data_IF_111882487086
#
_entry.id   IF_111882487086
#
_cell.length_a   1.000
_cell.length_b   1.000
_cell.length_c   1.000
_cell.angle_alpha   90.00
_cell.angle_beta   90.00
_cell.angle_gamma   90.00
#
_symmetry.space_group_name_H-M   'P 1'
#
loop_
_entity.id
_entity.type
_entity.pdbx_description
1 polymer ?
#
# COMPACT_ATOMS: atom_id res chain seq x y z
N UNK A 1 -19.06 -5.45 20.33
CA UNK A 1 -19.16 -6.69 20.85
C UNK A 1 -19.71 -6.69 22.53
N UNK A 2 -21.47 -7.84 22.59
CA UNK A 2 -21.93 -8.23 23.70
C UNK A 2 -21.54 -9.67 23.69
N UNK A 3 -21.38 -10.28 24.92
CA UNK A 3 -21.52 -11.60 24.59
C UNK A 3 -21.79 -11.88 26.49
N UNK A 4 -22.85 -12.89 26.39
CA UNK A 4 -23.69 -13.27 27.56
C UNK A 4 -24.54 -14.52 27.00
N UNK A 5 -23.81 -15.79 27.90
CA UNK A 5 -23.94 -17.17 27.68
C UNK A 5 -25.27 -17.24 28.77
N UNK A 6 -25.98 -17.74 28.89
CA UNK A 6 -26.92 -18.92 29.49
C UNK A 6 -28.43 -19.59 29.20
N UNK A 7 -27.98 -21.03 29.42
CA UNK A 7 -28.88 -22.10 29.50
C UNK A 7 -30.59 -21.87 28.94
N UNK A 8 -30.93 -21.07 29.05
CA UNK A 8 -32.65 -20.62 28.99
C UNK A 8 -33.11 -20.16 27.69
N UNK A 9 -32.86 -20.52 26.73
CA UNK A 9 -33.77 -20.04 25.67
C UNK A 9 -34.01 -18.88 25.26
N UNK A 10 -33.56 -17.99 25.57
CA UNK A 10 -33.79 -16.74 24.21
C UNK A 10 -33.62 -16.85 23.10
N UNK A 11 -34.06 -17.04 21.52
CA UNK A 11 -33.52 -16.46 20.37
C UNK A 11 -33.52 -14.90 20.39
N UNK A 12 -32.20 -14.87 20.01
CA UNK A 12 -31.47 -13.00 19.82
C UNK A 12 -31.35 -13.18 18.52
N UNK A 13 -31.54 -12.26 17.42
CA UNK A 13 -31.19 -12.84 16.20
C UNK A 13 -29.72 -11.95 15.90
N UNK A 14 -28.45 -12.10 15.69
CA UNK A 14 -27.09 -11.21 15.97
C UNK A 14 -26.97 -10.93 14.58
N UNK A 15 -27.18 -9.24 14.00
CA UNK A 15 -26.33 -9.15 13.12
C UNK A 15 -25.09 -8.84 12.78
N UNK A 16 -24.54 -9.39 12.13
CA UNK A 16 -23.16 -9.11 11.59
C UNK A 16 -22.94 -7.55 11.75
N UNK A 17 -21.70 -7.13 11.81
CA UNK A 17 -21.39 -6.10 11.70
C UNK A 17 -20.86 -5.41 10.18
N UNK A 18 -21.89 -4.62 9.81
CA UNK A 18 -21.92 -4.56 8.42
C UNK A 18 -20.92 -2.84 8.39
N UNK A 19 -20.20 -3.46 7.39
CA UNK A 19 -18.63 -2.03 7.09
C UNK A 19 -19.17 -1.69 6.02
N UNK A 20 -19.38 0.00 5.91
CA UNK A 20 -19.32 0.58 4.72
C UNK A 20 -18.52 1.48 4.45
N UNK A 21 -18.77 1.60 2.96
CA UNK A 21 -17.79 2.69 2.93
C UNK A 21 -18.13 4.34 3.02
N UNK A 22 -16.83 4.59 3.55
CA UNK A 22 -17.40 6.19 4.47
C UNK A 22 -16.16 7.25 3.01
N UNK A 23 -15.14 6.36 2.64
CA UNK A 23 -14.63 7.63 2.07
C UNK A 23 -13.80 7.20 0.51
N UNK A 24 -13.54 7.59 -0.83
CA UNK A 24 -13.00 6.86 -1.90
C UNK A 24 -11.71 8.14 -2.31
N UNK A 25 -10.97 7.42 -2.27
CA UNK A 25 -9.50 8.26 -2.75
C UNK A 25 -9.00 7.30 -4.31
N UNK A 26 -8.55 8.23 -5.22
CA UNK A 26 -7.64 8.04 -6.53
C UNK A 26 -6.70 8.49 -6.68
N UNK A 27 -6.08 8.30 -7.37
CA UNK A 27 -4.91 9.01 -7.82
C UNK A 27 -4.23 8.14 -9.00
N UNK A 28 -3.82 9.18 -9.85
CA UNK A 28 -3.18 9.26 -11.19
C UNK A 28 -2.08 8.61 -11.11
N UNK A 29 -1.95 7.23 -11.59
CA UNK A 29 -0.68 6.51 -11.53
C UNK A 29 0.39 6.78 -12.54
N UNK A 30 0.25 7.71 -13.76
CA UNK A 30 1.16 7.62 -15.12
C UNK A 30 0.58 9.39 -15.41
N UNK A 31 2.02 9.88 -15.58
CA UNK A 31 1.68 11.47 -17.12
C UNK A 31 1.91 12.39 -15.99
N UNK A 32 2.01 13.36 -16.84
CA UNK A 32 2.28 15.05 -15.66
C UNK A 32 1.42 15.27 -14.75
N UNK A 33 0.78 14.44 -14.50
CA UNK A 33 -0.64 14.89 -12.80
C UNK A 33 -0.29 13.69 -12.31
N UNK A 34 0.44 12.42 -12.14
CA UNK A 34 1.06 11.80 -11.63
C UNK A 34 1.44 12.30 -10.19
N UNK A 35 0.65 10.89 -9.40
CA UNK A 35 -0.01 11.17 -8.09
C UNK A 35 -0.72 12.63 -7.08
N UNK A 36 -1.36 13.21 -8.15
CA UNK A 36 -2.61 14.14 -8.25
C UNK A 36 -3.99 13.09 -7.83
N UNK A 37 -4.67 13.29 -7.05
CA UNK A 37 -5.83 12.62 -6.71
C UNK A 37 -6.98 13.55 -7.52
N UNK A 38 -7.51 12.11 -8.82
CA UNK A 38 -8.91 12.92 -9.18
C UNK A 38 -10.17 12.53 -8.93
N UNK A 39 -10.38 11.47 -7.80
CA UNK A 39 -11.26 11.02 -6.60
C UNK A 39 -11.31 11.38 -5.47
N UNK A 40 -11.67 12.00 -4.72
CA UNK A 40 -11.67 12.24 -3.32
C UNK A 40 -13.17 12.45 -2.86
N UNK A 41 -13.90 11.40 -2.65
CA UNK A 41 -14.94 11.45 -2.75
C UNK A 41 -15.65 10.94 -1.13
N UNK A 42 -16.25 11.58 -0.52
CA UNK A 42 -17.20 11.11 1.13
C UNK A 42 -18.43 10.50 0.21
N UNK A 43 -19.08 9.67 1.55
CA UNK A 43 -20.13 8.79 1.17
C UNK A 43 -20.87 9.44 2.26
N UNK A 44 -21.91 9.44 1.61
CA UNK A 44 -23.08 10.12 2.50
C UNK A 44 -24.06 8.88 2.74
N UNK A 45 -24.04 8.26 4.00
CA UNK A 45 -24.57 7.76 4.87
C UNK A 45 -25.86 8.11 5.15
N UNK A 46 -26.79 7.07 4.72
CA UNK A 46 -28.52 7.08 4.99
C UNK A 46 -28.62 6.69 6.63
N UNK A 47 -28.00 5.74 7.00
CA UNK A 47 -28.42 4.97 7.70
C UNK A 47 -27.26 5.39 9.17
N UNK A 48 -27.88 5.92 10.44
CA UNK A 48 -26.85 6.00 11.35
C UNK A 48 -25.58 5.34 12.04
N UNK A 49 -24.61 5.92 11.61
CA UNK A 49 -23.15 4.94 11.76
C UNK A 49 -23.05 4.78 13.17
N UNK A 50 -22.45 3.82 13.53
CA UNK A 50 -22.52 3.18 14.72
C UNK A 50 -21.01 3.36 15.01
N UNK A 51 -20.11 3.55 14.83
CA UNK A 51 -18.66 3.49 14.59
C UNK A 51 -17.76 3.97 13.37
N UNK A 52 -17.36 5.49 13.37
CA UNK A 52 -16.69 5.96 11.97
C UNK A 52 -15.20 5.46 12.31
N UNK A 53 -14.80 4.37 13.55
CA UNK A 53 -13.17 3.67 13.73
C UNK A 53 -12.08 4.68 13.08
N UNK A 54 -12.60 6.41 13.42
CA UNK A 54 -11.85 7.73 12.80
C UNK A 54 -10.12 6.80 13.35
N UNK A 55 -9.50 6.27 14.16
CA UNK A 55 -8.23 6.16 14.40
C UNK A 55 -7.68 5.28 12.95
N UNK A 56 -8.54 4.67 12.36
CA UNK A 56 -8.46 3.56 11.11
C UNK A 56 -8.90 4.10 9.75
N UNK A 57 -9.40 5.42 9.58
CA UNK A 57 -10.57 5.77 8.47
C UNK A 57 -10.03 7.22 7.92
N UNK A 58 -9.74 7.80 9.01
CA UNK A 58 -9.61 9.27 9.23
C UNK A 58 -10.44 9.89 9.29
N UNK A 59 -11.98 9.45 9.24
CA UNK A 59 -13.26 9.98 9.41
C UNK A 59 -13.77 10.51 10.45
N UNK A 60 -14.32 11.61 10.49
CA UNK A 60 -15.37 12.49 11.27
C UNK A 60 -16.45 12.68 10.99
N UNK A 61 -17.33 12.35 12.46
CA UNK A 61 -18.77 12.08 11.83
C UNK A 61 -19.35 13.57 11.26
N UNK A 62 -18.75 14.70 11.35
CA UNK A 62 -19.25 15.98 10.07
C UNK A 62 -18.62 15.91 9.10
N UNK A 63 -17.88 14.85 8.54
CA UNK A 63 -17.31 14.73 7.45
C UNK A 63 -18.46 13.63 6.52
N UNK A 64 -19.64 13.40 7.05
CA UNK A 64 -20.35 12.29 6.17
C UNK A 64 -22.01 12.92 6.57
N UNK A 65 -21.91 14.39 7.15
CA UNK A 65 -22.75 15.16 7.33
C UNK A 65 -23.46 16.08 6.19
N UNK A 66 -24.42 15.74 5.21
CA UNK A 66 -24.80 16.35 3.97
C UNK A 66 -25.03 18.05 5.04
N UNK A 67 -24.98 18.50 5.76
CA UNK A 67 -25.07 19.93 6.43
C UNK A 67 -23.86 20.70 6.77
N UNK A 68 -22.97 19.91 7.18
CA UNK A 68 -21.68 20.33 7.70
C UNK A 68 -20.33 20.14 7.03
N UNK A 69 -20.69 19.12 6.47
CA UNK A 69 -19.61 18.61 5.26
C UNK A 69 -18.47 19.79 4.77
N UNK A 70 -17.20 19.66 4.71
CA UNK A 70 -16.95 20.52 3.89
C UNK A 70 -15.91 19.42 2.76
N UNK A 71 -16.20 18.40 2.35
CA UNK A 71 -15.44 17.79 1.94
C UNK A 71 -16.58 17.22 0.49
N UNK A 72 -16.31 16.19 -0.68
CA UNK A 72 -16.94 16.41 -1.74
C UNK A 72 -17.90 14.95 -1.38
N UNK A 73 -19.30 15.68 -0.95
CA UNK A 73 -20.17 14.43 -0.72
C UNK A 73 -20.73 13.76 -1.91
N UNK A 74 -20.78 12.89 -2.04
CA UNK A 74 -21.92 11.93 -3.20
C UNK A 74 -22.30 10.32 -2.52
N UNK A 75 -23.39 9.98 -3.28
CA UNK A 75 -24.01 8.56 -2.78
C UNK A 75 -22.68 7.74 -3.30
N UNK A 76 -23.18 6.10 -2.83
CA UNK A 76 -22.88 5.32 -2.39
C UNK A 76 -22.68 4.56 -4.19
N UNK A 77 -23.81 4.66 -5.19
CA UNK A 77 -24.03 4.49 -6.45
C UNK A 77 -23.40 5.09 -7.12
N UNK A 78 -22.72 6.46 -6.83
CA UNK A 78 -21.70 7.73 -7.83
C UNK A 78 -20.30 7.00 -7.49
N UNK A 79 -20.12 7.02 -6.24
CA UNK A 79 -18.89 6.35 -6.18
C UNK A 79 -18.65 5.08 -7.10
N UNK A 80 -19.40 4.21 -6.99
CA UNK A 80 -19.73 3.21 -7.50
C UNK A 80 -19.50 2.95 -9.38
N UNK A 81 -20.12 3.94 -9.76
CA UNK A 81 -20.12 4.15 -10.63
C UNK A 81 -18.66 4.78 -11.55
N UNK A 82 -18.17 5.55 -11.30
CA UNK A 82 -16.77 6.23 -10.95
C UNK A 82 -15.73 5.25 -11.18
N UNK A 83 -15.80 3.94 -10.12
CA UNK A 83 -14.76 3.39 -10.50
C UNK A 83 -15.24 2.00 -11.26
N UNK A 84 -16.32 2.09 -11.40
CA UNK A 84 -16.61 0.60 -12.22
C UNK A 84 -16.38 1.18 -13.65
N UNK A 85 -16.49 2.69 -14.01
CA UNK A 85 -16.01 3.32 -15.74
C UNK A 85 -14.72 2.77 -15.35
N UNK A 86 -13.71 3.14 -14.42
CA UNK A 86 -12.39 2.92 -14.60
C UNK A 86 -12.20 1.42 -15.13
N UNK A 87 -12.66 0.83 -14.13
CA UNK A 87 -12.35 -0.42 -14.05
C UNK A 87 -12.89 -1.17 -16.08
N UNK A 88 -13.77 -0.57 -16.09
CA UNK A 88 -14.79 -0.88 -17.68
C UNK A 88 -13.92 -0.68 -18.82
N UNK A 89 -12.96 0.42 -18.82
CA UNK A 89 -11.57 1.41 -19.37
C UNK A 89 -10.53 0.14 -19.43
N UNK A 90 -10.27 -0.81 -18.67
CA UNK A 90 -9.13 -1.54 -18.49
C UNK A 90 -8.07 -1.09 -17.89
N UNK A 91 -8.32 0.22 -16.78
CA UNK A 91 -7.63 0.65 -15.77
C UNK A 91 -7.17 -0.22 -14.89
N UNK A 92 -6.10 -0.33 -14.94
CA UNK A 92 -5.13 -1.29 -13.93
C UNK A 92 -5.28 -0.63 -12.06
N UNK A 93 -5.49 -1.18 -11.08
CA UNK A 93 -5.97 -0.95 -9.79
C UNK A 93 -4.36 -0.95 -8.82
N UNK A 94 -3.70 0.38 -8.42
CA UNK A 94 -2.31 -0.20 -7.46
C UNK A 94 -2.84 0.37 -6.62
N UNK A 95 -2.96 -0.54 -5.49
CA UNK A 95 -2.92 -0.50 -3.78
C UNK A 95 -2.09 -1.17 -2.52
N UNK A 96 -2.50 -0.78 -1.91
CA UNK A 96 -2.18 -2.13 -0.84
C UNK A 96 -3.50 -2.84 0.38
N UNK A 97 -3.50 -4.16 0.12
CA UNK A 97 -4.99 -4.61 0.87
C UNK A 97 -6.39 -4.76 -0.05
N UNK A 98 -6.17 -4.38 -1.23
CA UNK A 98 -7.37 -4.02 -2.17
C UNK A 98 -7.98 -4.90 -1.96
N UNK A 99 -8.18 -6.15 -2.23
CA UNK A 99 -8.97 -7.44 -1.87
C UNK A 99 -10.39 -6.73 -0.45
N UNK A 100 -10.06 -6.57 0.94
CA UNK A 100 -10.71 -5.97 1.35
C UNK A 100 -11.64 -4.61 0.91
N UNK A 101 -10.91 -3.50 0.39
CA UNK A 101 -11.48 -2.73 -0.28
C UNK A 101 -12.77 -2.92 -0.99
N UNK A 102 -12.78 -4.10 -2.31
CA UNK A 102 -12.91 -4.35 -3.59
C UNK A 102 -14.38 -5.18 -2.82
N UNK A 103 -14.12 -5.80 -1.65
CA UNK A 103 -15.58 -6.46 -0.91
C UNK A 103 -16.43 -5.63 -0.51
N UNK A 104 -15.32 -4.25 0.35
CA UNK A 104 -16.86 -3.33 1.01
C UNK A 104 -17.42 -2.24 -0.25
N UNK A 105 -16.56 -1.90 -0.81
CA UNK A 105 -17.14 -1.40 -2.05
C UNK A 105 -18.20 -2.35 -2.92
N UNK A 106 -18.32 -3.39 -2.83
CA UNK A 106 -18.65 -4.46 -3.82
C UNK A 106 -18.70 -4.61 -5.34
N UNK A 107 -17.33 -4.50 -5.88
CA UNK A 107 -17.18 -4.49 -7.08
C UNK A 107 -15.89 -5.64 -7.09
N UNK A 108 -16.32 -7.10 -8.15
CA UNK A 108 -15.64 -7.51 -8.75
C UNK A 108 -14.71 -7.16 -9.79
N UNK A 109 -13.10 -7.09 -9.29
CA UNK A 109 -11.87 -6.63 -10.21
C UNK A 109 -11.75 -8.19 -10.71
N UNK A 110 -11.41 -8.12 -11.92
CA UNK A 110 -10.41 -8.86 -12.48
C UNK A 110 -9.15 -8.83 -11.80
N UNK A 111 -7.80 -10.08 -12.09
CA UNK A 111 -7.10 -9.96 -11.31
C UNK A 111 -5.94 -9.57 -11.98
N UNK A 112 -5.94 -9.28 -13.43
CA UNK A 112 -4.97 -8.57 -14.25
C UNK A 112 -4.92 -7.43 -13.93
N UNK A 113 -6.20 -6.57 -13.59
CA UNK A 113 -5.97 -5.22 -13.13
C UNK A 113 -6.15 -5.12 -11.95
N UNK A 114 -5.38 -5.66 -11.08
CA UNK A 114 -5.13 -5.65 -9.91
C UNK A 114 -3.58 -5.94 -9.48
N UNK A 115 -2.94 -4.63 -8.70
CA UNK A 115 -2.11 -4.89 -8.25
C UNK A 115 -1.88 -4.68 -7.11
N UNK A 116 -1.73 -5.49 -5.98
CA UNK A 116 -1.61 -5.46 -4.76
C UNK A 116 -0.39 -5.45 -4.09
N UNK A 117 -0.23 -4.48 -3.97
CA UNK A 117 1.75 -4.17 -2.99
C UNK A 117 1.82 -4.95 -1.68
N UNK A 118 0.79 -5.75 -1.11
CA UNK A 118 0.67 -6.32 -0.04
C UNK A 118 1.24 -7.56 -0.42
N UNK A 119 0.90 -7.92 -1.97
CA UNK A 119 1.11 -9.71 -2.30
C UNK A 119 2.29 -9.67 -2.93
N UNK A 120 2.47 -8.56 -3.29
CA UNK A 120 4.30 -8.38 -3.97
C UNK A 120 5.51 -8.58 -3.11
N UNK A 121 5.15 -7.56 -2.14
CA UNK A 121 5.81 -7.79 -0.95
C UNK A 121 5.79 -8.27 0.37
N UNK A 122 4.94 -9.97 -0.23
CA UNK A 122 4.80 -10.85 0.75
C UNK A 122 5.83 -12.19 -0.11
N UNK A 123 6.70 -12.76 1.22
CA UNK A 123 7.14 -13.91 0.88
C UNK A 123 6.60 -15.12 1.26
N UNK A 124 5.96 -16.11 1.04
CA UNK A 124 4.90 -17.39 0.22
C UNK A 124 5.28 -18.16 1.43
N UNK A 125 6.71 -18.56 1.51
CA UNK A 125 7.54 -19.38 2.87
C UNK A 125 7.10 -19.01 4.08
N UNK A 126 6.55 -17.36 4.10
CA UNK A 126 6.45 -16.48 5.58
C UNK A 126 5.20 -16.09 6.10
N UNK A 127 4.41 -16.46 7.12
CA UNK A 127 2.69 -16.42 7.28
C UNK A 127 2.31 -14.65 7.18
N UNK A 128 3.46 -13.55 7.38
CA UNK A 128 3.03 -12.35 7.71
C UNK A 128 3.21 -11.51 6.82
N UNK A 129 1.63 -10.86 6.71
CA UNK A 129 1.76 -9.47 5.80
C UNK A 129 2.24 -8.14 6.09
N UNK A 130 3.30 -7.56 5.32
CA UNK A 130 3.96 -6.70 5.43
C UNK A 130 2.60 -5.22 5.91
N UNK A 131 2.86 -4.85 6.82
CA UNK A 131 1.99 -3.26 6.73
C UNK A 131 2.40 -1.96 5.70
N UNK A 132 1.56 -1.06 4.97
CA UNK A 132 2.03 -0.07 4.22
C UNK A 132 2.91 0.94 4.71
N UNK A 133 2.78 1.33 6.09
CA UNK A 133 3.82 2.17 7.30
C UNK A 133 4.89 2.11 7.12
N UNK A 134 5.21 0.36 7.40
CA UNK A 134 6.59 0.08 7.65
C UNK A 134 7.07 -0.61 5.96
N UNK A 135 6.60 -0.59 5.05
CA UNK A 135 7.16 -0.94 3.85
C UNK A 135 8.15 0.38 3.43
N UNK A 136 6.59 1.62 3.54
CA UNK A 136 7.06 3.33 3.24
C UNK A 136 8.36 4.03 4.21
N UNK A 137 8.12 2.96 5.54
CA UNK A 137 9.73 3.72 6.61
C UNK A 137 10.71 3.17 5.86
N UNK A 138 10.93 1.62 5.43
CA UNK A 138 12.31 0.91 4.88
C UNK A 138 12.61 1.54 3.53
N UNK A 139 11.58 1.48 2.90
CA UNK A 139 12.11 1.34 1.49
C UNK A 139 11.84 2.97 0.26
N UNK A 140 11.06 4.11 1.67
CA UNK A 140 11.06 5.07 1.20
C UNK A 140 11.83 6.17 2.25
N UNK A 141 11.79 5.55 3.11
CA UNK A 141 12.36 6.67 4.28
C UNK A 141 11.24 7.77 4.66
N UNK A 142 9.61 7.11 4.64
CA UNK A 142 8.64 8.43 4.98
C UNK A 142 7.79 7.75 6.26
N UNK A 143 7.38 8.30 6.98
CA UNK A 143 6.78 8.20 8.48
C UNK A 143 5.06 8.87 7.47
N UNK A 144 4.83 7.81 7.58
CA UNK A 144 3.04 8.29 7.17
C UNK A 144 2.21 7.69 7.98
N UNK A 145 0.77 8.38 7.95
CA UNK A 145 -0.29 8.34 9.23
C UNK A 145 0.52 8.78 10.55
N UNK A 146 0.61 9.64 10.63
CA UNK A 146 1.43 10.28 11.87
C UNK A 146 0.44 11.05 13.01
N UNK A 147 -0.37 10.68 12.58
CA UNK A 147 -1.55 11.78 13.06
C UNK A 147 -3.32 10.87 13.63
N UNK A 148 -3.42 11.28 12.01
CA UNK A 148 -4.66 10.23 11.34
C UNK A 148 -4.40 9.40 9.71
N UNK A 149 -5.13 8.63 9.62
CA UNK A 149 -5.54 7.89 8.30
C UNK A 149 -5.35 9.31 7.29
N UNK A 150 -4.91 9.33 5.82
CA UNK A 150 -5.49 9.63 4.76
C UNK A 150 -5.20 8.87 3.99
N UNK A 151 -6.36 8.81 2.89
CA UNK A 151 -6.95 7.62 2.05
C UNK A 151 -5.57 7.72 0.75
N UNK A 152 -5.66 9.43 0.60
CA UNK A 152 -4.73 10.41 -0.80
C UNK A 152 -3.21 9.60 -0.48
N UNK A 153 -2.86 9.72 0.94
CA UNK A 153 -1.11 9.72 1.23
C UNK A 153 -1.07 8.14 0.77
N UNK A 154 -1.83 7.33 1.71
CA UNK A 154 -1.93 5.70 1.08
C UNK A 154 -1.83 5.40 -0.06
N UNK A 155 -2.92 5.91 -0.99
CA UNK A 155 -3.13 5.49 -2.20
C UNK A 155 -1.47 5.88 -3.13
N UNK A 156 -0.76 7.35 -2.54
CA UNK A 156 -0.03 7.81 -3.02
C UNK A 156 1.42 6.80 -3.02
N UNK A 157 1.48 6.55 -1.60
CA UNK A 157 2.41 5.55 -0.96
C UNK A 157 2.32 4.29 -1.73
N UNK A 158 1.05 3.51 -1.93
CA UNK A 158 0.85 2.80 -2.53
C UNK A 158 1.87 2.11 -3.69
N UNK A 159 1.79 3.31 -5.01
CA UNK A 159 1.89 3.65 -6.08
C UNK A 159 3.51 3.68 -5.93
N UNK A 160 4.30 4.47 -5.07
CA UNK A 160 5.54 5.10 -5.06
C UNK A 160 6.39 3.41 -4.49
N UNK A 161 5.27 2.58 -3.61
CA UNK A 161 6.04 1.19 -3.35
C UNK A 161 5.93 0.37 -4.67
N UNK A 162 4.84 0.78 -5.53
CA UNK A 162 4.85 -0.57 -6.74
C UNK A 162 6.54 0.20 -7.66
N UNK A 163 6.33 1.21 -7.83
CA UNK A 163 7.85 1.54 -8.77
C UNK A 163 8.81 1.61 -8.29
N UNK A 164 8.78 1.57 -6.94
CA UNK A 164 10.28 1.32 -6.00
C UNK A 164 10.20 -0.66 -6.33
N UNK A 165 9.76 -1.32 -6.16
CA UNK A 165 9.09 -2.67 -6.49
C UNK A 165 9.92 -3.25 -7.91
N UNK A 166 9.33 -2.32 -8.85
CA UNK A 166 9.82 -2.37 -10.63
C UNK A 166 11.46 -2.20 -10.76
N UNK A 167 11.75 -1.34 -9.91
CA UNK A 167 12.64 -0.61 -9.42
C UNK A 167 13.77 -1.51 -9.23
N UNK A 168 13.75 -2.24 -8.22
CA UNK A 168 14.44 -3.34 -7.84
C UNK A 168 14.37 -4.53 -8.17
N UNK A 169 13.28 -4.66 -9.06
CA UNK A 169 13.15 -6.11 -10.06
C UNK A 169 13.87 -5.82 -11.13
N UNK A 170 14.00 -4.78 -11.42
CA UNK A 170 14.90 -4.83 -13.19
C UNK A 170 16.57 -4.58 -12.45
N UNK A 171 17.06 -4.08 -11.18
CA UNK A 171 18.14 -4.12 -10.80
C UNK A 171 18.49 -5.73 -10.43
N UNK A 172 17.39 -7.02 -10.45
CA UNK A 172 17.52 -7.79 -9.85
C UNK A 172 17.64 -8.13 -8.30
N UNK A 173 17.54 -7.09 -7.47
CA UNK A 173 18.06 -7.23 -6.15
C UNK A 173 16.66 -7.53 -5.31
N UNK A 174 15.28 -7.47 -5.84
CA UNK A 174 14.18 -7.42 -5.33
C UNK A 174 14.42 -8.80 -4.14
N UNK A 175 14.60 -9.50 -4.27
CA UNK A 175 14.56 -10.61 -3.17
C UNK A 175 15.15 -10.71 -2.15
N UNK A 176 16.56 -10.05 -2.60
CA UNK A 176 17.50 -10.29 -1.51
C UNK A 176 17.31 -9.03 -0.30
N UNK A 177 16.57 -7.46 -0.65
CA UNK A 177 16.03 -6.56 -0.29
C UNK A 177 14.51 -7.06 0.86
N UNK A 178 13.65 -7.96 -0.01
CA UNK A 178 12.62 -8.45 1.00
C UNK A 178 12.72 -9.49 1.88
N UNK A 179 13.86 -10.04 1.82
CA UNK A 179 14.69 -11.27 3.28
C UNK A 179 15.39 -10.06 3.82
N UNK A 180 15.75 -8.60 3.98
CA UNK A 180 16.60 -8.18 4.31
C UNK A 180 15.19 -6.88 5.11
N UNK A 181 14.04 -6.77 4.46
CA UNK A 181 12.78 -6.56 5.14
C UNK A 181 12.04 -7.14 6.28
N UNK A 182 12.62 -8.39 6.03
CA UNK A 182 11.44 -9.02 6.98
C UNK A 182 12.32 -9.08 8.26
N UNK A 183 13.99 -9.67 8.00
CA UNK A 183 14.67 -9.76 8.60
C UNK A 183 14.99 -8.37 9.86
N UNK A 184 14.65 -7.23 9.30
CA UNK A 184 14.34 -5.95 10.32
C UNK A 184 13.35 -5.65 10.89
N UNK A 185 12.18 -6.23 10.00
CA UNK A 185 10.61 -6.45 10.64
C UNK A 185 11.12 -7.55 11.98
N UNK A 186 11.39 -8.53 11.89
CA UNK A 186 11.81 -9.08 13.17
C UNK A 186 12.09 -9.12 14.49
N UNK A 187 13.76 -8.44 13.81
CA UNK A 187 14.35 -7.23 14.53
C UNK A 187 13.32 -6.73 15.51
N UNK A 188 12.92 -5.90 14.84
CA UNK A 188 11.97 -4.40 15.48
C UNK A 188 10.46 -4.92 16.02
N UNK A 189 10.46 -6.37 15.90
CA UNK A 189 8.84 -6.93 15.88
C UNK A 189 7.78 -6.01 15.37
N UNK A 190 8.42 -5.57 13.91
CA UNK A 190 7.17 -4.78 13.43
C UNK A 190 6.96 -3.28 13.55
N UNK A 191 7.73 -2.61 14.86
CA UNK A 191 7.23 -1.44 15.06
C UNK A 191 7.93 -0.48 14.18
N UNK A 192 7.56 0.28 13.75
CA UNK A 192 8.51 1.20 12.97
C UNK A 192 8.37 2.81 14.64
N UNK A 193 9.37 3.47 14.28
CA UNK A 193 9.69 4.43 15.77
C UNK A 193 8.84 5.56 15.12
N UNK A 194 7.66 5.47 15.79
CA UNK A 194 7.55 6.96 15.91
C UNK A 194 8.04 8.31 15.93
N UNK A 195 9.46 7.79 17.19
CA UNK A 195 10.01 9.41 17.30
C UNK A 195 11.63 9.53 17.18
N UNK A 196 12.51 9.88 16.17
CA UNK A 196 13.32 11.05 16.39
C UNK A 196 14.53 9.50 16.27
N UNK A 197 15.15 9.17 15.01
CA UNK A 197 16.78 8.84 14.54
C UNK A 197 16.89 9.39 13.51
N UNK A 198 17.06 10.57 13.01
CA UNK A 198 18.01 11.27 12.12
C UNK A 198 19.18 11.00 11.55
N UNK A 199 19.93 10.10 11.98
CA UNK A 199 21.07 9.90 11.98
C UNK A 199 21.37 8.50 11.83
N UNK A 200 20.46 7.99 11.62
CA UNK A 200 21.31 6.10 10.96
C UNK A 200 20.17 5.34 9.79
N UNK A 201 19.54 6.05 8.90
CA UNK A 201 19.05 5.86 7.48
C UNK A 201 20.05 6.29 6.31
N UNK A 202 20.64 7.44 6.37
CA UNK A 202 21.53 8.09 5.70
C UNK A 202 23.05 7.36 5.46
N UNK A 203 23.43 6.87 6.84
CA UNK A 203 24.55 6.09 7.31
C UNK A 203 24.07 4.46 6.30
N UNK A 204 23.42 4.29 6.48
CA UNK A 204 23.30 3.01 5.50
C UNK A 204 22.99 2.94 4.35
N UNK A 205 22.23 4.51 3.69
CA UNK A 205 22.15 4.50 2.54
C UNK A 205 23.80 4.92 1.36
N UNK A 206 24.33 5.87 2.22
CA UNK A 206 25.70 6.09 1.76
C UNK A 206 27.06 4.94 1.57
N UNK A 207 26.54 4.14 2.93
CA UNK A 207 27.43 2.56 3.21
C UNK A 207 27.31 1.55 1.80
N UNK A 208 25.58 1.37 1.31
CA UNK A 208 25.29 0.97 0.22
C UNK A 208 25.63 1.29 -0.80
N UNK A 209 25.72 2.55 -1.34
CA UNK A 209 26.17 3.23 -2.61
C UNK A 209 27.63 3.10 -2.47
N UNK A 210 28.21 3.08 -1.75
CA UNK A 210 29.63 2.99 -1.13
C UNK A 210 30.23 1.66 -1.78
N UNK A 211 29.70 0.91 -1.26
CA UNK A 211 29.75 -0.65 -1.39
C UNK A 211 29.06 -1.27 -2.64
N UNK A 212 28.43 -0.77 -3.38
CA UNK A 212 27.70 -0.80 -4.95
C UNK A 212 28.45 -0.01 -5.82
N UNK A 213 29.55 0.87 -5.53
CA UNK A 213 30.68 1.92 -6.10
C UNK A 213 31.76 0.75 -6.06
N UNK A 214 32.01 0.14 -4.90
CA UNK A 214 33.31 -0.94 -4.51
C UNK A 214 33.04 -2.02 -5.34
N UNK A 215 31.98 -2.42 -5.71
CA UNK A 215 31.50 -3.70 -6.26
C UNK A 215 31.77 -3.56 -7.51
N UNK A 216 31.38 -1.74 -8.50
CA UNK A 216 31.16 -1.45 -9.35
C UNK A 216 32.94 -1.95 -9.90
N UNK A 217 34.21 -1.44 -9.25
CA UNK A 217 35.69 -1.09 -9.38
C UNK A 217 36.05 -2.29 -9.42
N UNK A 218 35.72 -3.35 -8.57
CA UNK A 218 36.00 -4.92 -8.53
C UNK A 218 36.01 -5.30 -9.67
N UNK A 219 35.19 -4.78 -10.75
CA UNK A 219 34.50 -5.89 -11.91
C UNK A 219 35.03 -5.40 -12.91
N UNK A 220 36.04 -4.72 -13.00
CA UNK A 220 36.55 -3.56 -14.29
C UNK A 220 37.99 -4.55 -14.53
N UNK A 221 38.84 -5.10 -14.05
CA UNK A 221 39.88 -5.74 -14.02
C UNK A 221 40.10 -7.48 -14.58
N UNK A 222 38.88 -7.65 -15.42
CA UNK A 222 39.36 -8.72 -16.30
C UNK A 222 39.23 -8.17 -18.16
N UNK A 223 40.06 -7.68 -17.95
CA UNK A 223 40.93 -7.56 -19.76
C UNK A 223 40.54 -9.31 -20.32
N UNK A 224 40.01 -9.52 -21.26
CA UNK A 224 39.90 -10.72 -22.03
C UNK A 224 40.60 -10.38 -23.13
N UNK A 225 42.00 -10.68 -23.31
CA UNK A 225 42.40 -10.85 -24.82
C UNK A 225 42.38 -11.95 -25.59
N UNK A 226 42.04 -11.44 -26.43
CA UNK A 226 41.40 -12.33 -28.19
C UNK A 226 42.44 -13.26 -28.62
N UNK A 227 42.95 -14.46 -28.05
CA UNK A 227 44.14 -15.08 -29.06
C UNK A 227 44.06 -15.51 -30.61
N UNK A 228 44.88 -15.02 -31.46
CA UNK A 228 44.92 -15.15 -32.76
C UNK A 228 45.15 -16.74 -33.15
N UNK A 229 44.44 -17.60 -33.33
CA UNK A 229 44.29 -18.79 -34.11
C UNK A 229 45.70 -18.86 -35.01
N UNK A 230 45.90 -19.89 -34.77
CA UNK A 230 47.47 -20.39 -36.07
C UNK A 230 46.65 -20.55 -37.11
N UNK A 231 47.22 -20.49 -38.62
CA UNK A 231 46.88 -20.58 -39.97
C UNK A 231 47.18 -22.41 -39.74
N UNK A 232 46.35 -22.67 -41.12
CA UNK A 232 47.16 -23.44 -42.23
C UNK A 232 46.59 -23.78 -43.36
N UNK A 233 47.43 -23.37 -44.91
CA UNK A 233 47.06 -23.28 -45.79
C UNK A 233 47.18 -22.30 -46.97
#
# INVERSE_FOLDING_TARGET
>A
EKTELSIEGVHVVVRPNRLSLARVSVVRGDGALEGVPFIDDYIASIEPVVDYLTEYSGIEPADLDPAQSRHNLVTLKTAYKKLRLLLDMGCIFVGHGLKKDFRIINILVPPDQVIDTVDLFHLKDRQRKISLRFLAWYLLGEAIQTSSHDSIEDARTALLLYKKYLELTEKGIFQSILEDIYAEGWRRNWKHSSSSQRSTSAALMVAEEEKLDLLNRMHTTLRYARARAPGSW
#
